data_IF_500872393373
#
_entry.id   IF_500872393373
#
_cell.length_a   1.000
_cell.length_b   1.000
_cell.length_c   1.000
_cell.angle_alpha   90.00
_cell.angle_beta   90.00
_cell.angle_gamma   90.00
#
_symmetry.space_group_name_H-M   'P 1'
#
loop_
_entity.id
_entity.type
_entity.pdbx_description
1 polymer ?
#
# COMPACT_ATOMS: atom_id res chain seq x y z
N UNK A 1 22.33 31.54 -4.14
CA UNK A 1 21.10 31.66 -3.98
C UNK A 1 19.98 31.82 -3.28
N UNK A 2 19.36 32.56 -2.44
CA UNK A 2 18.50 31.85 -1.48
C UNK A 2 17.49 31.61 -1.92
N UNK A 3 16.87 30.46 -1.16
CA UNK A 3 16.12 29.45 -1.38
C UNK A 3 15.32 29.70 -0.23
N UNK A 4 14.25 29.21 -0.49
CA UNK A 4 13.18 28.83 0.80
C UNK A 4 12.62 27.32 0.72
N UNK A 5 12.57 26.75 2.03
CA UNK A 5 12.09 25.83 1.88
C UNK A 5 11.30 25.20 3.44
N UNK A 6 10.11 24.43 2.42
CA UNK A 6 9.13 24.02 3.93
C UNK A 6 8.53 22.30 3.94
N UNK A 7 9.35 22.09 5.18
CA UNK A 7 9.29 20.75 4.86
C UNK A 7 8.28 20.25 5.97
N UNK A 8 7.73 19.27 5.23
CA UNK A 8 5.79 18.71 5.65
C UNK A 8 6.33 17.38 6.36
N UNK A 9 6.34 17.48 6.90
CA UNK A 9 6.26 15.38 7.83
C UNK A 9 4.96 15.42 8.16
N UNK A 10 4.85 14.02 6.85
CA UNK A 10 3.28 13.06 6.69
C UNK A 10 3.85 11.66 7.59
N UNK A 11 2.60 10.61 7.64
CA UNK A 11 2.90 9.13 8.05
C UNK A 11 3.38 8.30 6.82
N UNK A 12 3.55 8.88 5.86
CA UNK A 12 4.17 8.18 4.65
C UNK A 12 5.41 8.82 4.47
N UNK A 13 5.83 9.90 4.79
CA UNK A 13 7.24 10.34 4.49
C UNK A 13 7.28 11.76 4.62
N UNK A 14 7.67 12.50 3.65
CA UNK A 14 8.24 14.22 3.99
C UNK A 14 8.06 14.39 2.35
N UNK A 15 6.98 15.33 2.75
CA UNK A 15 7.03 16.43 1.66
C UNK A 15 7.77 18.14 1.34
N UNK A 16 8.62 18.12 0.44
CA UNK A 16 9.83 19.37 0.74
C UNK A 16 9.06 20.10 -0.47
N UNK A 17 9.19 21.45 -0.38
CA UNK A 17 8.37 22.41 -1.04
C UNK A 17 9.35 23.51 -1.05
N UNK A 18 9.98 23.68 -2.56
CA UNK A 18 11.01 24.71 -2.48
C UNK A 18 10.75 25.90 -3.89
N UNK A 19 11.03 27.40 -3.15
CA UNK A 19 10.98 28.39 -3.81
C UNK A 19 11.53 29.71 -3.60
N UNK A 20 11.78 30.72 -4.40
CA UNK A 20 12.79 31.86 -4.59
C UNK A 20 12.25 32.67 -2.97
N UNK A 21 11.17 32.77 -3.13
CA UNK A 21 10.83 33.31 -2.10
C UNK A 21 9.20 32.61 -1.48
N UNK A 22 9.37 33.18 0.32
CA UNK A 22 8.13 32.95 1.18
C UNK A 22 6.82 32.69 0.35
N UNK A 23 6.20 33.80 -0.39
CA UNK A 23 4.64 34.21 -1.62
C UNK A 23 5.08 33.18 -2.08
N UNK A 24 5.95 32.57 -3.07
CA UNK A 24 6.03 31.35 -4.10
C UNK A 24 5.44 30.10 -3.26
N UNK A 25 5.87 29.65 -2.07
CA UNK A 25 5.69 29.05 -1.53
C UNK A 25 4.34 28.64 -0.97
N UNK A 26 4.30 29.62 -0.64
CA UNK A 26 2.59 29.72 -0.07
C UNK A 26 1.55 29.42 -1.36
N UNK A 27 1.84 30.16 -2.52
CA UNK A 27 1.61 30.12 -3.88
C UNK A 27 1.17 28.35 -4.44
N UNK A 28 2.40 27.85 -4.38
CA UNK A 28 2.31 26.71 -4.56
C UNK A 28 1.36 25.43 -3.44
N UNK A 29 1.46 25.89 -2.27
CA UNK A 29 0.54 25.07 -1.39
C UNK A 29 -0.95 25.38 -1.48
N UNK A 30 -1.30 26.59 -1.80
CA UNK A 30 -2.74 26.96 -2.20
C UNK A 30 -2.83 25.98 -3.29
N UNK A 31 -2.33 26.15 -4.44
CA UNK A 31 -2.69 25.64 -5.73
C UNK A 31 -2.76 24.18 -5.61
N UNK A 32 -2.29 23.52 -4.19
CA UNK A 32 -2.29 21.70 -4.12
C UNK A 32 -3.86 21.42 -4.00
N UNK A 33 -4.14 20.12 -4.46
CA UNK A 33 -5.72 19.84 -4.88
C UNK A 33 -5.74 19.83 -3.31
N UNK A 34 -7.29 19.80 -2.94
CA UNK A 34 -7.81 19.35 -1.38
C UNK A 34 -7.53 17.91 -1.20
N UNK A 35 -7.96 16.85 -2.02
CA UNK A 35 -6.89 15.43 -1.51
C UNK A 35 -6.11 15.56 -2.04
N UNK A 36 -5.42 16.27 -1.96
CA UNK A 36 -3.64 16.04 -2.53
C UNK A 36 -2.95 15.01 -1.25
N UNK A 37 -3.05 15.13 -0.28
CA UNK A 37 -2.29 14.36 0.76
C UNK A 37 -2.79 13.62 0.92
N UNK A 38 -4.79 13.06 0.80
CA UNK A 38 -5.19 11.72 1.07
C UNK A 38 -4.75 10.74 -0.23
N UNK A 39 -4.72 11.45 -1.52
CA UNK A 39 -4.25 10.87 -2.63
C UNK A 39 -3.15 10.35 -2.30
N UNK A 40 -2.15 10.62 -2.04
CA UNK A 40 -0.47 10.51 -2.09
C UNK A 40 -0.91 9.47 -0.45
N UNK A 41 -1.58 9.52 0.47
CA UNK A 41 -1.15 8.45 1.30
C UNK A 41 -2.09 6.95 0.99
N UNK A 42 -3.11 7.27 0.49
CA UNK A 42 -3.66 6.15 -0.02
C UNK A 42 -2.87 5.02 -1.08
N UNK A 43 -2.01 6.05 -2.34
CA UNK A 43 -1.17 5.40 -3.05
C UNK A 43 -0.22 4.88 -2.31
N UNK A 44 0.26 5.45 -1.26
CA UNK A 44 1.92 5.04 -0.59
C UNK A 44 1.21 3.94 0.14
N UNK A 45 0.02 3.74 0.84
CA UNK A 45 -0.46 2.94 1.54
C UNK A 45 -0.93 1.29 0.49
N UNK A 46 -1.64 1.89 -1.07
CA UNK A 46 -1.70 0.76 -2.05
C UNK A 46 -0.65 -0.50 -2.54
N UNK A 47 0.50 0.29 -2.24
CA UNK A 47 1.76 -0.02 -2.49
C UNK A 47 2.64 -0.54 -1.65
N UNK A 48 2.89 0.20 0.00
CA UNK A 48 3.14 -0.37 1.41
C UNK A 48 2.71 -1.54 1.43
N UNK A 49 1.17 -2.05 1.40
CA UNK A 49 0.36 -3.34 1.87
C UNK A 49 0.99 -4.23 1.34
N UNK A 50 1.90 -5.17 1.70
CA UNK A 50 2.44 -6.80 0.34
C UNK A 50 1.71 -7.33 0.22
N UNK A 51 2.00 -7.53 -1.57
CA UNK A 51 0.92 -8.51 -2.11
C UNK A 51 0.49 -9.68 -1.44
N UNK A 52 -0.53 -9.42 -1.53
CA UNK A 52 -1.27 -11.09 -1.11
C UNK A 52 -0.40 -12.17 -0.63
N UNK A 53 0.52 -12.46 -2.37
CA UNK A 53 1.63 -13.48 -2.42
C UNK A 53 2.81 -13.39 -1.52
N UNK A 54 2.93 -11.97 -0.72
CA UNK A 54 4.10 -11.54 0.03
C UNK A 54 4.22 -11.83 1.34
N UNK A 55 2.32 -11.84 1.86
CA UNK A 55 1.64 -11.93 3.09
C UNK A 55 1.66 -13.41 3.31
N UNK A 56 1.33 -14.33 2.22
CA UNK A 56 1.06 -15.54 2.08
C UNK A 56 2.15 -16.63 1.98
N UNK A 57 3.51 -15.99 1.80
CA UNK A 57 4.50 -16.98 1.44
C UNK A 57 4.73 -17.83 2.56
N UNK A 58 4.73 -19.22 2.25
CA UNK A 58 5.17 -20.12 3.10
C UNK A 58 3.94 -20.89 3.37
N UNK A 59 2.65 -20.25 3.24
CA UNK A 59 1.18 -20.36 3.87
C UNK A 59 0.47 -21.48 2.76
N UNK A 60 0.41 -20.45 1.40
CA UNK A 60 0.26 -20.65 -0.33
C UNK A 60 1.24 -20.38 -1.16
N UNK A 61 1.19 -21.36 -1.37
CA UNK A 61 1.92 -21.53 -2.94
C UNK A 61 0.86 -21.34 -4.19
N UNK A 62 0.89 -20.57 -5.10
CA UNK A 62 0.59 -19.54 -6.12
C UNK A 62 1.29 -20.37 -7.27
N UNK A 63 -0.25 -21.42 -8.13
CA UNK A 63 0.41 -22.31 -9.06
C UNK A 63 -0.61 -21.49 -10.22
N UNK A 64 -0.30 -22.42 -11.45
CA UNK A 64 -0.61 -21.95 -12.93
C UNK A 64 -2.32 -22.74 -12.34
N UNK A 65 -2.53 -23.76 -11.54
CA UNK A 65 -3.90 -23.85 -11.60
C UNK A 65 -4.84 -23.59 -10.86
N UNK A 66 -3.89 -22.24 -9.79
CA UNK A 66 -4.65 -21.58 -8.78
C UNK A 66 -3.62 -21.77 -7.04
N UNK A 67 -4.18 -21.18 -6.54
CA UNK A 67 -3.56 -21.14 -4.75
C UNK A 67 -3.38 -22.56 -4.27
N UNK A 68 -2.38 -22.73 -3.68
CA UNK A 68 -2.21 -24.18 -2.97
C UNK A 68 -1.99 -24.26 -1.87
N UNK A 69 -2.70 -24.83 -0.84
CA UNK A 69 -2.57 -24.37 0.75
C UNK A 69 -1.18 -25.43 0.75
N UNK A 70 -0.18 -25.11 1.67
CA UNK A 70 1.10 -25.89 1.69
C UNK A 70 1.09 -25.65 3.47
N UNK A 71 0.78 -24.73 3.94
CA UNK A 71 0.66 -25.11 5.29
C UNK A 71 0.50 -26.19 6.26
N UNK A 72 1.29 -27.11 7.43
CA UNK A 72 0.81 -28.21 7.99
C UNK A 72 -0.66 -28.12 8.42
N UNK A 73 -1.34 -29.69 8.40
CA UNK A 73 -2.62 -29.95 8.50
C UNK A 73 -2.75 -29.20 10.21
N UNK A 74 -2.07 -29.76 10.85
CA UNK A 74 -2.17 -29.62 12.42
C UNK A 74 -2.07 -28.00 12.88
N UNK A 75 -2.06 -26.59 12.00
CA UNK A 75 -1.84 -25.33 12.10
C UNK A 75 -3.27 -24.61 11.63
N UNK A 76 -3.74 -25.55 11.21
CA UNK A 76 -4.96 -24.79 10.21
C UNK A 76 -6.36 -25.52 10.47
N UNK A 77 -7.26 -24.96 11.06
CA UNK A 77 -8.61 -25.61 10.89
C UNK A 77 -9.05 -25.81 9.53
N UNK A 78 -10.43 -26.72 9.48
CA UNK A 78 -10.44 -26.14 7.99
C UNK A 78 -11.21 -24.95 7.67
N UNK A 79 -12.01 -24.14 8.54
CA UNK A 79 -12.51 -22.94 7.74
C UNK A 79 -11.58 -22.04 7.21
N UNK A 80 -10.33 -22.20 8.40
CA UNK A 80 -9.29 -21.16 8.01
C UNK A 80 -8.11 -21.68 7.16
N UNK A 81 -8.90 -22.97 6.53
CA UNK A 81 -7.87 -23.26 5.03
C UNK A 81 -8.86 -22.70 3.96
N UNK A 82 -9.96 -23.28 4.16
CA UNK A 82 -11.04 -22.47 2.94
C UNK A 82 -11.02 -20.90 3.16
N UNK A 83 -11.05 -20.02 3.94
CA UNK A 83 -10.87 -18.59 3.89
C UNK A 83 -9.38 -18.17 3.54
N UNK A 84 -8.09 -18.77 3.71
CA UNK A 84 -6.74 -18.27 3.15
C UNK A 84 -7.10 -18.88 1.83
N UNK A 85 -7.81 -20.20 1.16
CA UNK A 85 -7.75 -20.18 -0.48
C UNK A 85 -8.87 -19.09 -1.04
N UNK A 86 -9.74 -18.88 -0.37
CA UNK A 86 -11.06 -17.72 -1.03
C UNK A 86 -10.12 -16.62 -1.01
N UNK A 87 -9.19 -16.13 0.06
CA UNK A 87 -8.19 -14.76 0.21
C UNK A 87 -7.53 -14.88 -1.07
N UNK A 88 -6.63 -16.08 -0.90
CA UNK A 88 -5.51 -16.06 -2.13
C UNK A 88 -6.02 -16.16 -3.76
N UNK A 89 -7.32 -16.61 -3.90
CA UNK A 89 -7.56 -17.13 -5.28
C UNK A 89 -8.31 -15.46 -5.80
N UNK A 90 -8.28 -15.23 -7.34
CA UNK A 90 -8.13 -13.59 -8.11
C UNK A 90 -9.93 -13.66 -7.98
N UNK A 91 -10.60 -12.54 -7.32
CA UNK A 91 -11.89 -12.74 -7.43
C UNK A 91 -12.61 -13.25 -6.68
N UNK A 92 -12.05 -14.18 -5.30
CA UNK A 92 -12.61 -14.75 -4.18
C UNK A 92 -13.74 -15.73 -4.99
N UNK A 93 -13.37 -16.32 -6.00
CA UNK A 93 -14.16 -17.80 -6.43
C UNK A 93 -13.23 -18.74 -6.71
N UNK A 94 -14.21 -20.30 -6.23
CA UNK A 94 -13.85 -21.63 -6.38
C UNK A 94 -13.61 -21.91 -7.90
N UNK A 95 -12.10 -22.17 -8.61
CA UNK A 95 -12.13 -22.61 -9.66
C UNK A 95 -12.45 -23.94 -9.64
#
# INVERSE_FOLDING_TARGET
MRRVEVHIKAPFGEIVVEGETPQDVLSLLEAFPKDFVENISSLVASKLVPSAAAQLKGIIEFTTEGPVLIAPRDKLTHYEAIGLILYASDGRQNT
#
